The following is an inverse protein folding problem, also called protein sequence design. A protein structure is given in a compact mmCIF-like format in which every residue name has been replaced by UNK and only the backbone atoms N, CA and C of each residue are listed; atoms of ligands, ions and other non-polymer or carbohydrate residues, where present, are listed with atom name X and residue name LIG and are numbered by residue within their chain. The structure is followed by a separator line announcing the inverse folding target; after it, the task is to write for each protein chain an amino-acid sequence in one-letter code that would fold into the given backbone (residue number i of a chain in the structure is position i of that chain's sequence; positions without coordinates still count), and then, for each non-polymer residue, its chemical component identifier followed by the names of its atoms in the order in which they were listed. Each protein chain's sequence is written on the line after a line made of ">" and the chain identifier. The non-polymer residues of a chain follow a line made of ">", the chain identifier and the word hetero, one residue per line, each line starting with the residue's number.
data_IF_485313807089
#
_entry.id   IF_485313807089
#
_cell.length_a   1.000
_cell.length_b   1.000
_cell.length_c   1.000
_cell.angle_alpha   90.00
_cell.angle_beta   90.00
_cell.angle_gamma   90.00
#
_symmetry.space_group_name_H-M   'P 1'
#
loop_
_entity.id
_entity.type
_entity.pdbx_description
1 polymer ?
#
# COMPACT_ATOMS: atom_id res chain seq x y z
N UNK A 1 -20.95 9.90 20.74
CA UNK A 1 -20.20 8.91 20.46
C UNK A 1 -19.75 9.26 19.35
N UNK A 2 -18.65 9.65 18.31
CA UNK A 2 -17.83 9.74 16.72
C UNK A 2 -18.44 8.56 16.14
N UNK A 3 -19.03 9.05 15.63
CA UNK A 3 -19.14 7.01 14.96
C UNK A 3 -17.41 7.44 13.61
N UNK A 4 -17.75 5.80 14.12
CA UNK A 4 -15.80 5.38 13.03
C UNK A 4 -16.46 4.62 11.81
N UNK A 5 -15.46 5.04 11.16
CA UNK A 5 -15.22 4.24 9.65
C UNK A 5 -14.65 2.86 9.84
N UNK A 6 -15.34 1.79 9.00
CA UNK A 6 -14.71 0.56 9.09
C UNK A 6 -14.08 0.54 7.98
N UNK A 7 -12.72 0.17 8.40
CA UNK A 7 -11.43 0.29 7.58
C UNK A 7 -10.97 -1.49 7.85
N UNK A 8 -10.60 -1.64 6.02
CA UNK A 8 -9.99 -3.40 6.05
C UNK A 8 -8.78 -2.52 4.84
N UNK A 9 -7.80 -3.61 4.58
CA UNK A 9 -6.54 -3.87 3.96
C UNK A 9 -6.23 -4.72 3.78
N UNK A 10 -6.61 -5.30 2.61
CA UNK A 10 -6.42 -6.83 2.35
C UNK A 10 -5.37 -6.77 0.80
N UNK A 11 -4.19 -7.82 1.53
CA UNK A 11 -3.74 -8.42 0.10
C UNK A 11 -3.93 -9.48 -0.07
N UNK A 12 -3.39 -10.25 -1.50
CA UNK A 12 -3.81 -11.32 -1.93
C UNK A 12 -2.94 -12.60 -1.16
N UNK A 13 -2.04 -11.95 -0.36
CA UNK A 13 -1.50 -12.68 0.37
C UNK A 13 -1.89 -12.83 1.79
N UNK A 14 -2.32 -11.78 2.27
CA UNK A 14 -3.38 -11.61 3.77
C UNK A 14 -3.41 -10.21 4.18
N UNK A 15 -4.67 -10.54 4.92
CA UNK A 15 -5.23 -9.36 5.69
C UNK A 15 -4.00 -8.76 6.34
N UNK A 16 -4.36 -6.84 6.14
CA UNK A 16 -2.74 -6.18 6.77
C UNK A 16 -3.33 -5.52 8.29
N UNK A 17 -4.41 -5.00 7.62
CA UNK A 17 -5.61 -4.14 8.58
C UNK A 17 -6.99 -4.31 8.51
N UNK A 18 -7.30 -3.74 9.76
CA UNK A 18 -8.67 -4.58 9.80
C UNK A 18 -8.95 -4.10 11.10
N UNK A 19 -10.67 -3.04 11.44
CA UNK A 19 -10.39 -2.19 12.33
C UNK A 19 -11.37 -1.27 12.43
N UNK A 20 -11.93 -0.01 13.03
CA UNK A 20 -12.61 1.05 13.25
C UNK A 20 -11.51 2.75 13.52
N UNK A 21 -11.34 3.24 12.40
CA UNK A 21 -10.99 4.24 12.16
C UNK A 21 -11.42 5.65 11.89
N UNK A 22 -10.70 7.00 12.31
CA UNK A 22 -11.60 7.52 12.16
C UNK A 22 -11.93 8.45 10.66
N UNK A 23 -10.53 8.26 9.87
CA UNK A 23 -10.49 8.51 8.63
C UNK A 23 -9.32 8.28 7.86
N UNK A 24 -9.28 8.08 7.01
CA UNK A 24 -8.51 7.00 5.86
C UNK A 24 -8.06 8.26 4.70
N UNK A 25 -6.78 8.50 4.23
CA UNK A 25 -6.72 8.82 3.65
C UNK A 25 -5.66 8.15 2.55
N UNK A 26 -5.68 7.84 1.18
CA UNK A 26 -5.29 6.53 0.18
C UNK A 26 -5.15 7.79 -1.02
N UNK A 27 -3.75 7.00 -2.17
CA UNK A 27 -3.30 7.22 -3.43
C UNK A 27 -4.57 7.23 -4.41
N UNK A 28 -5.49 7.84 -4.75
CA UNK A 28 -6.02 7.35 -5.90
C UNK A 28 -5.70 7.35 -7.33
N UNK A 29 -6.03 7.11 -8.43
CA UNK A 29 -5.03 7.57 -9.78
C UNK A 29 -5.46 8.66 -10.56
N UNK A 30 -6.66 8.85 -10.12
CA UNK A 30 -7.02 10.81 -10.30
C UNK A 30 -6.19 11.93 -9.47
N UNK A 31 -5.85 11.32 -8.05
CA UNK A 31 -5.41 12.13 -6.82
C UNK A 31 -5.01 11.64 -5.78
N UNK A 32 -5.21 12.31 -4.60
CA UNK A 32 -5.37 11.78 -3.35
C UNK A 32 -6.74 12.09 -2.61
N UNK A 33 -7.38 10.86 -2.09
CA UNK A 33 -8.58 10.96 -1.59
C UNK A 33 -8.83 10.91 0.10
N UNK A 34 -9.49 11.45 0.46
CA UNK A 34 -9.90 10.89 1.99
C UNK A 34 -11.29 10.95 2.43
N UNK A 35 -11.31 9.61 3.11
CA UNK A 35 -12.75 8.38 3.33
C UNK A 35 -12.96 8.72 4.93
N UNK A 36 -13.84 9.70 5.10
CA UNK A 36 -14.67 9.89 6.47
C UNK A 36 -15.85 9.11 7.06
N UNK A 37 -16.14 8.74 7.88
CA UNK A 37 -17.42 8.14 8.25
C UNK A 37 -18.36 8.66 7.44
N UNK A 38 -19.10 7.94 6.97
CA UNK A 38 -20.39 8.00 6.08
C UNK A 38 -20.35 8.90 4.66
N UNK A 39 -18.95 8.68 4.16
CA UNK A 39 -18.73 9.07 3.08
C UNK A 39 -19.55 8.23 1.83
N UNK A 40 -20.10 8.88 0.73
CA UNK A 40 -20.60 8.83 -0.31
C UNK A 40 -20.39 7.76 -1.03
N UNK A 41 -20.69 6.34 -1.16
CA UNK A 41 -20.14 5.30 -1.77
C UNK A 41 -19.22 5.35 -3.60
N UNK A 42 -18.21 4.87 -3.65
CA UNK A 42 -17.53 5.20 -5.03
C UNK A 42 -16.43 4.14 -4.75
N UNK A 43 -16.01 3.70 -6.02
CA UNK A 43 -15.08 2.92 -6.28
C UNK A 43 -14.05 3.75 -7.29
N UNK A 44 -12.54 3.08 -7.01
CA UNK A 44 -11.89 3.86 -8.10
C UNK A 44 -10.36 3.09 -7.66
N UNK A 45 -9.26 2.97 -8.59
CA UNK A 45 -8.37 2.43 -8.71
C UNK A 45 -7.05 3.04 -7.59
N UNK A 46 -6.05 2.47 -7.33
CA UNK A 46 -4.88 3.13 -6.76
C UNK A 46 -3.83 3.12 -6.82
N UNK A 47 -2.69 3.93 -6.86
CA UNK A 47 -1.86 4.23 -7.43
C UNK A 47 -0.88 3.79 -6.50
N UNK A 48 0.61 3.66 -7.06
CA UNK A 48 1.62 3.02 -6.07
C UNK A 48 2.15 4.72 -4.82
N UNK A 49 1.45 4.26 -3.97
CA UNK A 49 1.94 5.11 -2.77
C UNK A 49 1.91 4.82 -1.40
N UNK A 50 1.15 6.13 -0.34
CA UNK A 50 0.96 5.45 1.27
C UNK A 50 -0.30 5.94 1.66
N UNK A 51 -1.07 4.99 1.73
CA UNK A 51 -2.11 5.43 3.08
C UNK A 51 -1.90 5.23 4.20
N UNK A 52 -2.80 6.18 4.62
CA UNK A 52 -2.66 6.66 5.98
C UNK A 52 -3.60 6.72 6.72
N UNK A 53 -3.45 5.65 7.55
CA UNK A 53 -4.50 5.80 8.56
C UNK A 53 -4.79 6.49 10.14
N UNK A 54 -5.67 7.56 10.09
CA UNK A 54 -5.97 8.62 11.45
C UNK A 54 -6.68 7.83 12.36
N UNK A 55 -6.65 7.95 13.29
CA UNK A 55 -7.36 8.15 14.53
C UNK A 55 -7.12 9.94 15.32
N UNK A 56 -8.08 10.48 15.77
CA UNK A 56 -8.40 11.85 15.60
C UNK A 56 -6.98 12.11 14.85
N UNK A 57 -6.62 13.40 15.26
CA UNK A 57 -5.59 14.25 14.99
C UNK A 57 -4.75 14.14 14.16
N UNK A 58 -4.01 12.73 14.61
CA UNK A 58 -2.89 11.89 14.62
C UNK A 58 -2.75 10.56 13.37
N UNK A 59 -1.60 10.69 12.58
CA UNK A 59 -1.60 9.15 12.04
C UNK A 59 -0.80 8.25 12.74
N UNK A 60 -1.61 6.89 12.85
CA UNK A 60 -1.35 6.32 13.68
C UNK A 60 -0.75 4.90 12.98
N UNK A 61 -1.22 4.83 11.56
CA UNK A 61 -0.72 4.16 10.53
C UNK A 61 -0.51 4.31 8.98
N UNK A 62 0.83 4.07 9.00
CA UNK A 62 1.12 4.00 7.31
C UNK A 62 1.59 2.58 6.22
N UNK A 63 0.70 2.72 5.78
CA UNK A 63 0.92 1.42 4.75
C UNK A 63 1.14 1.84 3.03
N UNK A 64 2.63 1.53 2.71
CA UNK A 64 2.91 1.82 1.47
C UNK A 64 2.23 0.53 0.71
N UNK A 65 1.35 0.75 -0.49
CA UNK A 65 0.26 0.33 -0.86
C UNK A 65 0.98 0.18 -2.96
N UNK A 66 1.03 -1.10 -3.49
CA UNK A 66 0.94 -0.88 -4.57
C UNK A 66 -0.15 -1.32 -5.20
N UNK A 67 -0.34 -0.26 -6.65
CA UNK A 67 -1.81 -0.24 -7.07
C UNK A 67 -3.01 -0.76 -6.19
N UNK A 68 -3.79 -1.60 -6.85
CA UNK A 68 -5.37 -2.05 -6.46
C UNK A 68 -6.28 -1.02 -6.42
N UNK A 69 -7.27 -1.61 -5.36
CA UNK A 69 -8.81 -1.55 -5.90
C UNK A 69 -9.13 -0.65 -4.23
N UNK A 70 -9.99 0.86 -4.55
CA UNK A 70 -10.42 1.24 -2.94
C UNK A 70 -12.09 1.06 -3.26
N UNK A 71 -12.89 0.47 -2.72
CA UNK A 71 -14.39 0.30 -2.77
C UNK A 71 -14.98 0.86 -1.26
N UNK A 72 -15.56 1.89 -1.59
CA UNK A 72 -16.17 2.71 -0.14
C UNK A 72 -17.78 2.34 -0.55
N UNK A 73 -17.85 1.81 0.61
CA UNK A 73 -19.50 1.50 0.77
C UNK A 73 -20.02 1.89 1.91
N UNK A 74 -21.71 1.82 1.91
CA UNK A 74 -22.13 2.60 3.82
C UNK A 74 -21.20 1.79 4.50
N UNK A 75 -20.80 0.60 4.23
CA UNK A 75 -20.58 -0.06 5.55
C UNK A 75 -19.35 0.61 6.04
N UNK A 76 -18.44 0.48 5.05
CA UNK A 76 -16.71 0.90 5.40
C UNK A 76 -15.90 1.03 3.99
N UNK A 77 -14.82 1.36 4.58
CA UNK A 77 -14.02 1.66 2.91
C UNK A 77 -13.42 -0.10 3.57
N UNK A 78 -12.81 -0.56 2.07
CA UNK A 78 -12.04 -1.72 1.66
C UNK A 78 -11.24 -1.53 0.97
N UNK A 79 -9.82 -1.40 0.99
CA UNK A 79 -8.64 -2.13 0.48
C UNK A 79 -8.29 -3.09 -0.43
N UNK A 80 -8.19 -3.17 -1.69
CA UNK A 80 -7.73 -4.39 -2.06
C UNK A 80 -6.52 -4.06 -3.04
N UNK A 81 -5.35 -4.17 -2.37
CA UNK A 81 -4.27 -3.62 -2.51
C UNK A 81 -3.34 -5.37 -3.26
N UNK A 82 -2.36 -4.97 -4.39
CA UNK A 82 -2.18 -6.46 -4.66
C UNK A 82 -0.50 -6.25 -4.15
N UNK A 83 0.45 -5.49 -3.60
CA UNK A 83 0.92 -5.72 -2.33
C UNK A 83 0.92 -4.23 -1.62
N UNK A 84 1.10 -4.41 -0.07
CA UNK A 84 1.10 -4.07 0.88
C UNK A 84 2.38 -4.39 2.05
N UNK A 85 2.70 -3.31 3.14
CA UNK A 85 3.78 -3.20 3.47
C UNK A 85 3.44 -2.17 4.84
N UNK A 86 3.54 -2.38 6.04
CA UNK A 86 3.41 -1.22 7.13
C UNK A 86 5.10 -0.31 6.63
N UNK A 87 4.80 0.60 7.09
CA UNK A 87 6.17 1.65 7.06
C UNK A 87 6.74 1.26 8.06
N UNK A 88 6.14 0.92 9.41
CA UNK A 88 6.26 1.56 11.05
C UNK A 88 7.29 0.39 11.24
N UNK A 89 7.05 -1.01 10.41
CA UNK A 89 7.72 -2.49 10.51
C UNK A 89 8.77 -2.65 9.66
N UNK A 90 8.87 -1.47 8.35
CA UNK A 90 10.16 -1.81 7.53
C UNK A 90 11.26 -0.78 7.46
N UNK A 91 12.51 -1.30 7.65
CA UNK A 91 13.89 -0.66 7.52
C UNK A 91 14.17 -0.64 6.10
N UNK A 92 14.82 0.69 6.09
CA UNK A 92 15.79 0.71 5.38
C UNK A 92 16.66 -0.17 4.51
N UNK A 93 17.46 -0.33 5.95
CA UNK A 93 18.70 -1.29 5.45
C UNK A 93 18.52 -2.40 5.23
N UNK A 94 16.85 -2.78 5.71
CA UNK A 94 16.44 -4.45 5.02
C UNK A 94 16.11 -4.40 3.53
N UNK A 95 15.65 -3.59 3.06
CA UNK A 95 15.17 -2.88 1.58
C UNK A 95 16.41 -3.09 0.96
N UNK A 96 17.33 -2.33 1.39
CA UNK A 96 18.51 -2.08 0.63
C UNK A 96 19.01 -3.17 0.52
N UNK A 97 19.27 -4.50 1.12
CA UNK A 97 19.73 -5.90 1.32
C UNK A 97 18.69 -6.63 0.08
N UNK A 98 17.35 -6.36 0.25
CA UNK A 98 16.59 -6.53 -0.51
C UNK A 98 16.91 -6.36 -2.34
N UNK A 99 17.04 -4.92 -2.06
CA UNK A 99 17.35 -4.85 -3.56
C UNK A 99 17.98 -5.39 -4.49
N UNK A 100 19.20 -5.24 -3.74
CA UNK A 100 21.00 -5.74 -4.18
C UNK A 100 20.82 -7.19 -3.96
N UNK A 101 19.97 -7.61 -3.44
CA UNK A 101 19.62 -9.45 -3.68
C UNK A 101 19.03 -9.34 -5.02
N UNK A 102 17.47 -9.18 -5.05
CA UNK A 102 16.99 -8.98 -6.65
C UNK A 102 17.85 -8.61 -7.60
N UNK A 103 18.98 -7.18 -7.58
CA UNK A 103 19.59 -7.20 -9.04
C UNK A 103 20.58 -8.64 -9.20
N UNK A 104 21.36 -8.84 -7.72
CA UNK A 104 22.26 -9.66 -8.42
C UNK A 104 21.24 -11.45 -8.99
N UNK A 105 20.16 -11.88 -8.17
CA UNK A 105 19.79 -12.64 -8.98
C UNK A 105 19.20 -12.18 -10.65
N UNK A 106 18.73 -10.89 -10.79
CA UNK A 106 18.19 -10.56 -12.28
C UNK A 106 20.01 -10.53 -13.24
N UNK A 107 21.04 -10.30 -12.12
CA UNK A 107 22.12 -10.41 -13.77
C UNK A 107 22.44 -11.35 -13.78
N UNK A 108 22.01 -12.89 -13.23
CA UNK A 108 22.14 -14.33 -13.14
C UNK A 108 21.75 -14.88 -14.32
N UNK A 109 20.61 -14.05 -14.61
CA UNK A 109 19.57 -14.66 -15.62
C UNK A 109 19.62 -14.09 -16.86
N UNK A 110 19.69 -14.80 -17.66
CA UNK A 110 19.40 -14.42 -19.39
C UNK A 110 18.88 -13.56 -19.92
N UNK A 111 18.73 -12.70 -21.09
CA UNK A 111 17.87 -12.17 -21.63
C UNK A 111 16.82 -12.54 -21.91
N UNK A 112 16.50 -13.62 -22.46
CA UNK A 112 15.50 -14.46 -23.05
C UNK A 112 14.36 -14.99 -21.81
N UNK A 113 15.04 -15.40 -20.24
CA UNK A 113 14.01 -15.73 -19.76
C UNK A 113 12.59 -15.05 -18.72
N UNK A 114 11.76 -15.53 -18.82
CA UNK A 114 10.54 -14.82 -18.18
C UNK A 114 10.54 -14.30 -17.03
N UNK A 115 11.61 -15.00 -15.96
CA UNK A 115 11.96 -14.88 -14.85
C UNK A 115 12.42 -13.36 -14.52
N UNK A 116 12.98 -12.63 -15.20
CA UNK A 116 13.55 -11.45 -15.73
C UNK A 116 12.39 -10.17 -15.22
N UNK A 117 11.55 -10.37 -15.72
CA UNK A 117 10.06 -9.90 -15.81
C UNK A 117 9.60 -9.56 -14.67
N UNK A 118 9.78 -10.75 -13.49
CA UNK A 118 9.23 -11.10 -12.50
C UNK A 118 10.23 -9.76 -11.58
N UNK A 119 12.05 -10.35 -11.73
CA UNK A 119 12.89 -9.33 -10.88
C UNK A 119 12.89 -7.92 -11.27
N UNK A 120 12.60 -7.10 -12.39
CA UNK A 120 12.42 -5.91 -12.41
C UNK A 120 11.27 -5.81 -11.84
N UNK A 121 10.14 -6.50 -11.68
CA UNK A 121 8.71 -5.87 -11.49
C UNK A 121 9.28 -5.63 -9.69
N UNK A 122 9.73 -6.61 -9.18
CA UNK A 122 10.15 -6.84 -7.73
C UNK A 122 10.97 -5.42 -7.28
N UNK A 123 12.27 -5.52 -8.33
CA UNK A 123 12.85 -4.02 -8.01
C UNK A 123 12.18 -3.27 -8.24
N UNK A 124 11.32 -2.62 -9.26
CA UNK A 124 10.53 -1.44 -9.24
C UNK A 124 9.74 -1.15 -8.18
N UNK A 125 9.19 -2.46 -7.06
CA UNK A 125 8.12 -2.44 -6.05
C UNK A 125 9.14 -1.64 -4.89
N UNK A 126 10.33 -2.18 -4.94
CA UNK A 126 11.47 -2.10 -3.82
C UNK A 126 11.82 -0.78 -3.39
N UNK A 127 11.92 -0.37 -5.02
CA UNK A 127 12.37 0.67 -4.72
C UNK A 127 11.34 2.23 -4.56
N UNK A 128 10.19 2.19 -4.88
CA UNK A 128 8.99 2.68 -4.34
C UNK A 128 9.29 2.59 -2.78
N UNK A 129 9.11 1.45 -2.00
CA UNK A 129 8.71 1.47 -0.95
C UNK A 129 10.28 2.23 -0.60
N UNK A 130 10.96 2.26 -0.76
CA UNK A 130 12.62 2.70 -0.17
C UNK A 130 12.30 4.40 -0.29
N UNK A 131 11.54 4.80 -1.25
CA UNK A 131 11.48 6.45 -1.62
C UNK A 131 10.50 6.95 -0.55
N UNK A 132 9.33 6.04 -0.30
CA UNK A 132 8.38 6.00 0.68
C UNK A 132 8.58 6.28 2.50
N UNK A 133 9.70 5.55 2.62
CA UNK A 133 10.15 5.32 3.71
C UNK A 133 11.26 6.87 3.87
N UNK A 134 11.80 7.08 3.03
CA UNK A 134 12.68 8.58 3.07
C UNK A 134 11.81 9.60 3.31
N UNK A 135 10.44 9.60 2.64
CA UNK A 135 9.20 11.32 3.21
C UNK A 135 9.12 11.12 3.97
#
# INVERSE_FOLDING_TARGET
>A
MADKLHFSLVSPARELFSGEVDHVIAPGTEGEFGVLVNHAPFMTTLKNGVVRVLEGDAVRYRFYVRGGFADVTPAGLTILAEEARNLSDANAQDIDVEIEAAKIKLLELDAGDTKRAVYEHQISYLEGLRGALAN
#
